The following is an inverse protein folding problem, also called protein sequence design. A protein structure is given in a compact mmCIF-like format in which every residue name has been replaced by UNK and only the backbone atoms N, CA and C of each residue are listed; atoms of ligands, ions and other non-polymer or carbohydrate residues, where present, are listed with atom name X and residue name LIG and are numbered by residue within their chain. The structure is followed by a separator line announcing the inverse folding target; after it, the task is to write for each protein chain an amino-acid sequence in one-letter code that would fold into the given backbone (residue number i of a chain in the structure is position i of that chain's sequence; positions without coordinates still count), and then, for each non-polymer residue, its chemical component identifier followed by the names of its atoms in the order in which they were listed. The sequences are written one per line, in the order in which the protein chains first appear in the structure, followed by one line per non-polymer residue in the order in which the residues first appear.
data_IF_743494135903
#
_entry.id   IF_743494135903
#
_cell.length_a   1.000
_cell.length_b   1.000
_cell.length_c   1.000
_cell.angle_alpha   90.00
_cell.angle_beta   90.00
_cell.angle_gamma   90.00
#
_symmetry.space_group_name_H-M   'P 1'
#
loop_
_entity.id
_entity.type
_entity.pdbx_description
1 polymer ?
#
# COMPACT_ATOMS: atom_id res chain seq x y z
N UNK A 1 13.45 -4.91 -10.06
CA UNK A 1 12.61 -4.61 -8.83
C UNK A 1 11.49 -3.58 -9.28
N UNK A 2 10.67 -2.84 -8.75
CA UNK A 2 9.94 -2.11 -8.32
C UNK A 2 10.37 -0.92 -9.26
N UNK A 3 11.61 -0.14 -8.96
CA UNK A 3 11.67 0.86 -9.71
C UNK A 3 11.93 0.48 -10.60
N UNK A 4 12.45 -0.97 -11.47
CA UNK A 4 12.37 -1.15 -12.72
C UNK A 4 11.02 -1.01 -13.41
N UNK A 5 10.42 -1.86 -13.20
CA UNK A 5 8.95 -1.79 -13.84
C UNK A 5 8.34 0.05 -13.44
N UNK A 6 8.23 0.07 -12.65
CA UNK A 6 7.73 1.82 -12.48
C UNK A 6 8.30 2.94 -13.61
N UNK A 7 9.76 2.98 -13.58
CA UNK A 7 10.42 3.49 -14.65
C UNK A 7 9.76 3.35 -15.89
N UNK A 8 9.86 1.81 -16.55
CA UNK A 8 9.28 1.53 -17.67
C UNK A 8 8.16 2.13 -17.83
N UNK A 9 7.11 1.66 -17.12
CA UNK A 9 5.86 2.07 -16.96
C UNK A 9 5.74 3.47 -17.54
N UNK A 10 6.20 4.28 -16.29
CA UNK A 10 6.44 6.14 -16.58
C UNK A 10 6.98 6.95 -17.78
N UNK A 11 7.99 5.76 -18.45
CA UNK A 11 8.34 6.03 -20.03
C UNK A 11 7.25 5.82 -20.64
N UNK A 12 6.97 4.97 -20.59
CA UNK A 12 6.00 4.21 -22.11
C UNK A 12 4.30 4.83 -22.09
N UNK A 13 4.20 5.47 -21.15
CA UNK A 13 2.97 6.04 -20.61
C UNK A 13 3.33 7.54 -20.21
N UNK A 14 3.77 8.28 -20.89
CA UNK A 14 4.40 9.80 -20.28
C UNK A 14 3.06 10.60 -19.80
N UNK A 15 1.87 10.51 -19.75
CA UNK A 15 0.50 11.21 -19.40
C UNK A 15 0.32 10.50 -18.23
N UNK A 16 0.78 9.32 -17.63
CA UNK A 16 -0.06 8.76 -16.71
C UNK A 16 0.90 9.40 -15.65
N UNK A 17 -0.01 9.43 -13.98
CA UNK A 17 0.26 9.31 -12.81
C UNK A 17 0.13 7.81 -12.34
N UNK A 18 1.37 7.49 -11.97
CA UNK A 18 1.23 6.24 -11.29
C UNK A 18 1.09 6.23 -9.79
N UNK A 19 0.11 5.35 -9.28
CA UNK A 19 0.57 5.16 -7.42
C UNK A 19 0.93 3.58 -7.44
N UNK A 20 1.42 3.83 -6.29
CA UNK A 20 2.46 3.05 -5.97
C UNK A 20 1.77 2.76 -4.85
N UNK A 21 1.34 1.39 -4.29
CA UNK A 21 0.86 0.39 -3.02
C UNK A 21 1.58 0.14 -2.24
N UNK A 22 1.77 0.55 -0.62
CA UNK A 22 2.54 -0.29 0.22
C UNK A 22 2.17 -1.17 0.07
N UNK A 23 2.69 -2.39 1.16
CA UNK A 23 2.10 -3.90 0.92
C UNK A 23 1.47 -3.52 2.25
N UNK A 24 0.00 -4.32 2.13
CA UNK A 24 -0.73 -4.12 3.30
C UNK A 24 -0.20 -5.68 4.29
N UNK A 25 -0.68 -5.31 5.46
CA UNK A 25 -0.05 -5.99 6.87
C UNK A 25 -0.23 -7.55 5.95
N UNK A 26 1.17 -8.85 6.64
CA UNK A 26 1.11 -9.77 6.40
C UNK A 26 1.64 -11.05 7.32
N UNK A 27 -0.03 -11.57 8.23
CA UNK A 27 0.47 -11.92 9.75
C UNK A 27 -0.11 -10.93 10.76
N UNK A 28 -0.96 -11.47 11.78
CA UNK A 28 -1.08 -10.92 12.81
C UNK A 28 -0.52 -10.37 13.74
N UNK A 29 0.77 -11.13 13.95
CA UNK A 29 1.86 -10.74 14.85
C UNK A 29 2.55 -9.49 14.25
N UNK A 30 2.74 -8.73 15.31
CA UNK A 30 3.72 -6.95 14.76
C UNK A 30 4.95 -7.08 15.15
N UNK A 31 5.79 -8.45 15.79
CA UNK A 31 6.65 -8.72 15.67
C UNK A 31 7.06 -9.86 14.94
N UNK A 32 6.16 -10.62 14.13
CA UNK A 32 6.34 -11.51 13.53
C UNK A 32 7.32 -10.87 12.11
N UNK A 33 8.10 -12.18 11.94
CA UNK A 33 9.30 -11.71 10.32
C UNK A 33 8.30 -11.65 9.13
N UNK A 34 7.10 -12.02 8.89
CA UNK A 34 6.35 -11.77 8.03
C UNK A 34 6.15 -9.86 8.05
N UNK A 35 5.61 -9.12 8.99
CA UNK A 35 5.37 -8.11 9.54
C UNK A 35 6.40 -7.46 9.45
N UNK A 36 8.21 -8.24 9.99
CA UNK A 36 9.35 -7.59 9.81
C UNK A 36 9.65 -6.89 8.59
N UNK A 37 9.38 -8.28 7.68
CA UNK A 37 9.80 -8.56 6.27
C UNK A 37 8.70 -7.12 5.10
N UNK A 38 7.69 -7.41 5.47
CA UNK A 38 6.66 -6.04 5.16
C UNK A 38 7.01 -4.52 4.89
N UNK A 39 7.70 -4.61 6.43
CA UNK A 39 7.79 -3.52 6.95
C UNK A 39 8.86 -3.10 6.01
N UNK A 40 10.26 -3.73 5.39
CA UNK A 40 11.34 -3.27 5.10
C UNK A 40 11.06 -3.42 3.73
N UNK A 41 9.89 -3.73 3.02
CA UNK A 41 9.88 -3.71 2.02
C UNK A 41 8.74 -1.87 1.42
N UNK A 42 8.13 -2.04 2.57
CA UNK A 42 7.71 -0.38 2.39
C UNK A 42 8.62 0.91 2.58
N UNK A 43 9.27 0.66 3.73
CA UNK A 43 11.00 1.81 3.31
C UNK A 43 10.99 2.04 2.44
N UNK A 44 11.55 1.02 1.34
CA UNK A 44 12.23 0.85 0.20
C UNK A 44 10.99 1.91 -0.86
N UNK A 45 10.00 1.23 -0.67
CA UNK A 45 9.20 2.34 -1.37
C UNK A 45 8.59 3.40 -1.29
N UNK A 46 8.93 3.72 0.26
CA UNK A 46 8.44 5.26 0.73
C UNK A 46 10.27 5.90 0.09
N UNK A 47 11.32 5.68 0.19
CA UNK A 47 12.46 5.76 -0.91
C UNK A 47 12.40 6.51 -1.96
N UNK A 48 10.97 5.76 -2.53
CA UNK A 48 11.59 6.08 -4.17
C UNK A 48 11.00 7.45 -4.35
N UNK A 49 11.65 8.08 -5.42
CA UNK A 49 11.48 9.11 -6.05
C UNK A 49 11.36 9.11 -7.29
N UNK A 50 10.21 9.04 -8.13
CA UNK A 50 10.08 9.05 -9.47
C UNK A 50 9.29 9.94 -9.70
N UNK A 51 8.80 10.46 -11.46
CA UNK A 51 8.22 11.78 -11.64
C UNK A 51 6.67 10.90 -12.05
N UNK A 52 5.64 11.74 -11.51
CA UNK A 52 4.41 11.56 -11.38
C UNK A 52 4.05 10.32 -10.44
N UNK A 53 4.42 10.34 -9.63
CA UNK A 53 4.42 9.00 -8.80
C UNK A 53 4.00 9.42 -7.21
N UNK A 54 3.03 8.72 -7.06
CA UNK A 54 2.10 8.67 -5.70
C UNK A 54 2.23 7.65 -4.82
N UNK A 55 3.32 7.37 -3.47
CA UNK A 55 3.22 5.99 -3.12
C UNK A 55 1.86 6.28 -1.95
N UNK A 56 0.90 5.31 -1.83
CA UNK A 56 -0.17 5.16 -1.03
C UNK A 56 -0.02 4.39 -0.03
N UNK A 57 0.07 4.66 1.25
CA UNK A 57 -0.66 3.81 2.42
C UNK A 57 -1.90 3.18 2.98
N UNK A 58 -2.87 2.06 3.14
CA UNK A 58 -3.85 2.44 4.32
C UNK A 58 -3.80 1.42 5.48
N UNK A 59 -2.03 1.10 5.45
CA UNK A 59 -1.95 0.29 7.10
C UNK A 59 -2.35 0.69 8.09
N UNK A 60 -2.36 1.77 8.40
CA UNK A 60 -2.80 2.75 9.39
C UNK A 60 -4.04 2.36 9.86
N UNK A 61 -5.17 2.49 8.76
CA UNK A 61 -6.56 2.32 9.12
C UNK A 61 -7.10 0.99 9.44
N UNK A 62 -5.76 -0.05 8.82
CA UNK A 62 -5.72 -1.65 8.98
C UNK A 62 -5.36 -2.00 10.33
N UNK A 63 -5.07 -1.29 11.31
CA UNK A 63 -4.12 -1.71 11.96
C UNK A 63 -4.22 -1.21 13.16
N UNK A 64 -4.44 -1.65 14.77
CA UNK A 64 -4.45 -0.83 15.87
C UNK A 64 -3.03 -0.61 16.55
N UNK A 65 -3.12 0.68 17.28
CA UNK A 65 -1.92 1.59 17.67
C UNK A 65 -0.42 1.04 18.03
N UNK A 66 -0.98 -0.44 18.17
CA UNK A 66 -0.03 -2.07 18.53
C UNK A 66 0.31 -2.72 17.78
N UNK A 67 -0.61 -2.58 16.36
CA UNK A 67 0.39 -2.82 15.35
C UNK A 67 -0.77 -4.40 15.39
N UNK A 68 -1.49 -4.46 16.15
CA UNK A 68 -2.07 -5.80 15.48
C UNK A 68 -3.54 -4.90 14.70
N UNK A 69 -4.63 -6.88 13.85
CA UNK A 69 -5.14 -6.73 13.22
C UNK A 69 -6.29 -5.64 13.70
N UNK A 70 -6.56 -4.48 13.26
CA UNK A 70 -8.22 -3.71 13.36
C UNK A 70 -9.30 -4.99 13.04
N UNK A 71 -10.21 -4.83 13.99
CA UNK A 71 -11.58 -5.61 13.88
C UNK A 71 -12.14 -5.24 12.59
N UNK A 72 -12.69 -6.57 12.50
CA UNK A 72 -13.01 -6.45 10.74
C UNK A 72 -12.79 -6.17 9.85
N UNK A 73 -11.48 -5.80 9.75
CA UNK A 73 -10.55 -5.63 8.46
C UNK A 73 -9.97 -6.89 7.80
N UNK A 74 -10.00 -7.50 8.68
CA UNK A 74 -9.15 -8.69 7.52
C UNK A 74 -9.47 -10.25 7.76
N UNK A 75 -9.79 -10.93 6.33
CA UNK A 75 -10.54 -12.35 6.35
C UNK A 75 -9.66 -13.63 7.39
N UNK A 76 -8.48 -13.00 7.12
CA UNK A 76 -7.47 -14.66 7.55
C UNK A 76 -6.05 -13.26 7.75
N UNK A 77 -5.00 -13.64 7.25
CA UNK A 77 -3.60 -13.92 7.64
C UNK A 77 -3.66 -12.55 6.98
N UNK A 78 -3.96 -12.57 5.55
CA UNK A 78 -3.55 -11.96 4.38
C UNK A 78 -4.51 -10.79 3.66
N UNK A 79 -5.95 -11.65 3.73
CA UNK A 79 -6.86 -10.71 3.06
C UNK A 79 -7.40 -10.07 4.00
N UNK A 80 -8.25 -8.82 3.16
CA UNK A 80 -8.77 -7.76 3.47
C UNK A 80 -10.32 -8.89 3.50
N UNK A 81 -10.92 -8.07 4.10
CA UNK A 81 -12.60 -8.12 3.98
C UNK A 81 -12.98 -6.79 3.12
N UNK A 82 -14.51 -7.01 3.06
CA UNK A 82 -15.18 -5.67 2.46
C UNK A 82 -14.76 -4.63 2.71
N UNK A 83 -14.98 -4.54 3.97
CA UNK A 83 -14.56 -3.31 5.02
C UNK A 83 -13.20 -2.92 4.78
N UNK A 84 -12.49 -3.51 4.26
CA UNK A 84 -10.87 -3.55 4.57
C UNK A 84 -10.73 -3.21 3.29
N UNK A 85 -11.45 -3.13 2.34
CA UNK A 85 -11.31 -3.05 0.54
C UNK A 85 -11.79 -1.65 0.48
N UNK A 86 -13.14 -0.97 1.19
CA UNK A 86 -13.78 0.09 1.44
C UNK A 86 -12.13 1.02 1.54
N UNK A 87 -11.51 0.64 2.53
CA UNK A 87 -10.79 1.52 3.16
C UNK A 87 -9.87 1.98 2.74
N UNK A 88 -9.48 0.87 1.42
CA UNK A 88 -8.36 1.30 0.18
C UNK A 88 -9.32 1.87 -0.47
N UNK A 89 -10.13 1.66 -0.95
CA UNK A 89 -10.69 2.31 -2.17
C UNK A 89 -11.16 3.65 -1.91
N UNK A 90 -11.49 3.90 -0.61
CA UNK A 90 -11.93 5.49 -0.12
C UNK A 90 -10.20 6.15 0.03
N UNK A 91 -9.51 5.70 0.21
CA UNK A 91 -7.66 6.42 0.37
C UNK A 91 -7.68 6.67 -1.35
N UNK A 92 -8.06 5.76 -2.10
CA UNK A 92 -7.64 5.89 -3.68
C UNK A 92 -8.32 6.55 -4.24
N UNK A 93 -9.96 6.65 -3.79
CA UNK A 93 -10.40 7.62 -5.27
C UNK A 93 -10.36 9.28 -5.71
N UNK A 94 -9.56 9.98 -3.99
CA UNK A 94 -9.74 10.88 -4.31
C UNK A 94 -8.30 11.51 -4.94
N UNK A 95 -7.26 10.67 -4.94
CA UNK A 95 -6.42 10.10 -6.15
C UNK A 95 -6.44 10.21 -7.20
N UNK A 96 -7.68 9.48 -7.75
CA UNK A 96 -7.54 9.22 -9.02
C UNK A 96 -8.50 10.44 -9.54
N UNK A 97 -9.18 10.90 -9.04
CA UNK A 97 -10.03 12.12 -9.29
C UNK A 97 -8.80 13.25 -9.31
N UNK A 98 -7.87 13.16 -8.95
CA UNK A 98 -6.71 14.32 -9.06
C UNK A 98 -6.38 14.41 -9.55
N UNK A 99 -5.69 12.68 -10.23
CA UNK A 99 -5.53 13.08 -11.69
C UNK A 99 -6.14 12.90 -13.08
N UNK A 100 -7.45 13.31 -13.14
CA UNK A 100 -8.02 13.56 -14.09
C UNK A 100 -7.66 15.45 -14.55
#
# INVERSE_FOLDING_TARGET
GIREVASRLLKKFPGTHLILMEVTPYGPDPRGPLRKRQEEINELLRKLRLPRTTVLSINRDLLNPDGTFREGMFRDKVHLTAKGYQVWADALLPLLKKGE
#
